data_IF_639184138303
#
_entry.id   IF_639184138303
#
_cell.length_a   1.000
_cell.length_b   1.000
_cell.length_c   1.000
_cell.angle_alpha   90.00
_cell.angle_beta   90.00
_cell.angle_gamma   90.00
#
_symmetry.space_group_name_H-M   'P 1'
#
loop_
_entity.id
_entity.type
_entity.pdbx_description
1 polymer ?
#
# COMPACT_ATOMS: atom_id res chain seq x y z
N UNK A 1 13.19 -18.56 9.86
CA UNK A 1 12.87 -18.11 8.20
C UNK A 1 13.77 -16.70 8.16
N UNK A 2 14.03 -15.92 7.30
CA UNK A 2 14.58 -15.06 7.46
C UNK A 2 13.49 -13.91 7.42
N UNK A 3 13.54 -12.58 8.47
CA UNK A 3 12.46 -12.15 8.75
C UNK A 3 12.45 -10.65 7.52
N UNK A 4 12.01 -11.01 6.41
CA UNK A 4 11.48 -10.58 5.50
C UNK A 4 10.25 -9.20 5.33
N UNK A 5 10.45 -9.07 6.38
CA UNK A 5 8.83 -8.39 6.66
C UNK A 5 9.26 -6.67 6.63
N UNK A 6 8.54 -6.07 5.80
CA UNK A 6 8.45 -4.55 5.95
C UNK A 6 7.43 -3.79 6.80
N UNK A 7 8.01 -3.61 7.96
CA UNK A 7 7.35 -2.91 8.83
C UNK A 7 7.49 -1.13 8.63
N UNK A 8 8.45 -0.85 8.45
CA UNK A 8 8.66 0.62 8.45
C UNK A 8 8.93 1.03 6.67
N UNK A 9 8.41 1.77 6.17
CA UNK A 9 9.16 2.29 4.88
C UNK A 9 9.46 3.99 4.59
N UNK A 10 10.33 4.22 3.93
CA UNK A 10 10.97 6.02 3.43
C UNK A 10 10.81 5.81 2.17
N UNK A 11 10.55 7.29 1.56
CA UNK A 11 10.63 6.90 0.05
C UNK A 11 11.21 8.43 0.05
N UNK A 12 12.18 8.53 -0.18
CA UNK A 12 12.98 10.32 0.54
C UNK A 12 12.13 11.45 -0.60
N UNK A 13 12.02 10.69 -1.99
CA UNK A 13 11.51 11.17 -2.93
C UNK A 13 9.69 11.74 -2.89
N UNK A 14 9.00 11.50 -1.76
CA UNK A 14 7.94 11.88 -1.62
C UNK A 14 7.44 11.78 0.24
N UNK A 15 6.96 13.07 0.30
CA UNK A 15 6.29 13.38 1.29
C UNK A 15 5.17 12.13 2.14
N UNK A 16 5.64 11.57 3.01
CA UNK A 16 5.14 10.69 4.13
C UNK A 16 4.29 11.85 5.05
N UNK A 17 2.94 11.37 4.47
CA UNK A 17 1.56 11.91 4.75
C UNK A 17 1.04 11.36 6.04
N UNK A 18 1.17 10.14 6.04
CA UNK A 18 0.47 9.27 7.50
C UNK A 18 1.18 7.87 7.02
N UNK A 19 1.17 7.87 8.59
CA UNK A 19 1.43 6.19 9.02
C UNK A 19 0.64 5.71 9.69
N UNK A 20 -0.26 4.80 8.68
CA UNK A 20 -1.33 3.84 9.62
C UNK A 20 -1.08 2.53 10.50
N UNK A 21 -1.88 2.34 10.94
CA UNK A 21 -1.53 0.79 11.25
C UNK A 21 -1.17 -0.24 10.59
N UNK A 22 -1.22 0.02 9.23
CA UNK A 22 -1.07 -1.56 8.56
C UNK A 22 -0.44 -0.16 7.24
N UNK A 23 -0.69 0.85 6.86
CA UNK A 23 -0.01 1.53 5.37
C UNK A 23 0.69 2.55 5.47
N UNK A 24 1.41 2.38 4.55
CA UNK A 24 1.65 4.31 4.95
C UNK A 24 1.36 4.58 3.61
N UNK A 25 1.21 6.07 3.32
CA UNK A 25 0.50 6.98 3.10
C UNK A 25 1.65 7.84 2.35
N UNK A 26 1.94 8.16 0.66
CA UNK A 26 2.73 9.56 0.71
C UNK A 26 2.17 9.69 -0.61
N UNK A 27 2.64 11.21 -0.73
CA UNK A 27 1.88 12.73 -1.48
C UNK A 27 3.25 12.39 -2.49
N UNK A 28 2.38 12.18 -3.78
CA UNK A 28 3.26 12.40 -4.85
C UNK A 28 2.41 13.73 -6.20
N UNK A 29 1.69 14.65 -5.18
CA UNK A 29 1.69 15.67 -6.12
C UNK A 29 -0.35 15.61 -5.95
N UNK A 30 -0.35 14.86 -7.15
CA UNK A 30 -1.81 14.83 -7.68
C UNK A 30 -2.35 13.31 -7.31
N UNK A 31 -1.52 12.34 -6.66
CA UNK A 31 -2.14 11.29 -6.25
C UNK A 31 -1.83 11.02 -5.40
N UNK A 32 -2.25 9.51 -4.60
CA UNK A 32 -0.93 9.52 -3.19
C UNK A 32 -0.86 8.16 -3.54
N UNK A 33 0.23 7.43 -3.08
CA UNK A 33 0.95 6.46 -2.93
C UNK A 33 0.35 5.48 -1.94
N UNK A 34 -0.39 4.30 -1.60
CA UNK A 34 -0.83 3.84 -0.55
C UNK A 34 0.45 3.11 -0.74
N UNK A 35 1.03 2.08 0.49
CA UNK A 35 2.01 1.20 0.24
C UNK A 35 1.15 0.43 1.59
N UNK A 36 1.13 -0.84 1.43
CA UNK A 36 0.69 -2.18 2.54
C UNK A 36 1.96 -2.51 3.17
N UNK A 37 2.05 -1.95 4.49
CA UNK A 37 3.11 -2.97 5.53
C UNK A 37 2.86 -4.45 5.42
N UNK A 38 3.80 -4.90 6.01
CA UNK A 38 3.73 -6.60 6.79
C UNK A 38 3.14 -6.87 8.36
N UNK A 39 2.75 -5.14 8.44
CA UNK A 39 2.52 -4.68 10.21
C UNK A 39 0.78 -5.52 10.50
N UNK A 40 0.66 -5.94 11.58
CA UNK A 40 -0.20 -6.33 12.10
C UNK A 40 -1.19 -5.67 13.73
N UNK A 41 -2.27 -5.63 13.47
CA UNK A 41 -3.13 -5.32 14.30
C UNK A 41 -4.04 -6.25 15.49
N UNK A 42 -4.19 -6.06 16.54
CA UNK A 42 -5.26 -6.99 17.25
C UNK A 42 -5.38 -6.16 18.49
N UNK A 43 -6.73 -5.87 18.96
CA UNK A 43 -7.29 -5.49 19.84
C UNK A 43 -6.74 -3.78 20.38
N UNK A 44 -6.45 -3.52 18.86
CA UNK A 44 -6.15 -1.92 18.57
C UNK A 44 -5.05 -1.80 18.59
N UNK A 45 -3.83 -2.45 19.06
CA UNK A 45 -2.46 -2.64 19.39
C UNK A 45 -1.94 -2.70 17.91
N UNK A 46 -1.03 -2.42 17.28
CA UNK A 46 0.04 -2.92 16.28
C UNK A 46 0.78 -4.04 17.18
N UNK A 47 0.83 -5.31 16.52
CA UNK A 47 1.78 -6.34 17.21
C UNK A 47 3.64 -5.86 16.63
N UNK A 48 4.86 -6.25 17.37
CA UNK A 48 5.86 -5.99 17.44
C UNK A 48 6.67 -6.73 16.04
N UNK A 49 5.72 -7.94 15.45
CA UNK A 49 6.59 -8.56 14.41
C UNK A 49 5.43 -8.22 13.58
N UNK A 50 5.71 -8.18 12.15
CA UNK A 50 4.93 -8.26 10.87
C UNK A 50 4.56 -9.68 10.61
N UNK A 51 3.56 -10.38 9.44
CA UNK A 51 3.90 -11.03 8.65
C UNK A 51 4.30 -11.35 7.52
N UNK A 52 5.47 -11.72 7.16
CA UNK A 52 6.13 -11.55 5.66
C UNK A 52 5.12 -12.04 5.01
N UNK A 53 5.13 -10.82 3.82
CA UNK A 53 4.63 -10.73 2.20
C UNK A 53 2.96 -10.11 2.70
N UNK A 54 2.55 -9.84 3.34
CA UNK A 54 1.12 -9.72 3.82
C UNK A 54 0.44 -8.83 3.34
N UNK A 55 1.42 -7.60 3.15
CA UNK A 55 0.87 -6.53 2.31
C UNK A 55 0.90 -6.51 0.95
N UNK A 56 1.20 -7.46 0.13
CA UNK A 56 1.46 -7.83 -1.10
C UNK A 56 0.03 -8.97 -1.53
N UNK A 57 -0.13 -9.75 -0.49
CA UNK A 57 -1.58 -10.56 -0.75
C UNK A 57 -2.65 -9.79 -0.87
N UNK A 58 -2.59 -8.74 0.23
CA UNK A 58 -4.08 -7.66 0.66
C UNK A 58 -3.95 -7.01 -0.53
N UNK A 59 -2.62 -5.80 -1.06
CA UNK A 59 -3.12 -5.62 -2.10
C UNK A 59 -3.60 -5.71 -3.60
N UNK A 60 -2.68 -7.53 -3.47
CA UNK A 60 -3.62 -7.93 -4.73
C UNK A 60 -4.86 -8.24 -4.46
N UNK A 61 -5.62 -9.10 -3.34
CA UNK A 61 -6.85 -8.75 -3.01
C UNK A 61 -7.71 -7.57 -3.30
N UNK A 62 -7.12 -6.43 -3.19
CA UNK A 62 -7.67 -5.28 -2.94
C UNK A 62 -7.66 -4.80 -5.15
N UNK A 63 -6.64 -5.01 -5.81
CA UNK A 63 -6.98 -4.96 -7.22
C UNK A 63 -7.66 -5.96 -7.65
N UNK A 64 -7.64 -7.37 -7.43
CA UNK A 64 -9.20 -7.94 -7.90
C UNK A 64 -10.43 -7.60 -7.81
N UNK A 65 -10.94 -7.35 -6.39
CA UNK A 65 -11.92 -6.09 -6.41
C UNK A 65 -12.17 -5.24 -6.99
N UNK A 66 -11.13 -4.23 -7.25
CA UNK A 66 -11.57 -2.68 -8.20
C UNK A 66 -11.41 -3.25 -9.51
N UNK A 67 -10.94 -3.90 -10.08
CA UNK A 67 -11.23 -4.69 -11.54
C UNK A 67 -12.55 -5.16 -11.56
N UNK A 68 -12.67 -6.21 -11.44
CA UNK A 68 -14.09 -6.95 -10.52
C UNK A 68 -15.43 -6.00 -10.75
N UNK A 69 -15.21 -4.80 -10.46
CA UNK A 69 -16.38 -3.84 -9.88
C UNK A 69 -15.90 -2.31 -10.54
N UNK A 70 -14.87 -2.57 -11.56
CA UNK A 70 -14.68 -1.29 -12.42
C UNK A 70 -15.86 -0.64 -12.85
N UNK A 71 -16.69 -1.24 -13.89
CA UNK A 71 -17.38 -0.35 -14.82
C UNK A 71 -18.66 -0.33 -13.87
N UNK A 72 -19.16 -1.30 -12.26
CA UNK A 72 -20.05 -0.98 -11.59
C UNK A 72 -19.88 0.25 -10.33
N UNK A 73 -18.47 0.38 -9.86
CA UNK A 73 -18.78 1.14 -8.79
C UNK A 73 -17.86 2.21 -9.11
N UNK A 74 -17.81 3.37 -9.19
CA UNK A 74 -16.18 4.30 -9.06
C UNK A 74 -15.62 3.99 -7.82
N UNK A 75 -14.10 3.95 -8.00
CA UNK A 75 -13.27 3.63 -7.30
C UNK A 75 -11.90 4.97 -7.63
N UNK A 76 -11.03 4.66 -6.59
CA UNK A 76 -10.10 5.80 -6.54
C UNK A 76 -8.77 5.23 -7.55
N UNK A 77 -9.04 4.07 -7.69
CA UNK A 77 -7.27 3.21 -7.92
C UNK A 77 -7.00 4.18 -9.52
N UNK A 78 -5.44 4.20 -9.42
CA UNK A 78 -5.20 4.77 -10.82
C UNK A 78 -4.46 3.33 -11.39
N UNK A 79 -5.04 3.10 -12.23
CA UNK A 79 -4.02 1.73 -13.34
C UNK A 79 -2.63 2.31 -13.51
N UNK A 80 -1.64 1.64 -13.73
CA UNK A 80 -0.14 2.04 -13.80
C UNK A 80 0.10 3.22 -13.24
N UNK A 81 0.08 4.18 -12.49
CA UNK A 81 0.25 5.33 -11.80
C UNK A 81 1.95 5.18 -10.88
N UNK A 82 2.15 4.15 -10.89
CA UNK A 82 3.76 3.75 -10.26
C UNK A 82 4.52 4.28 -10.89
N UNK A 83 5.62 5.05 -10.44
CA UNK A 83 7.15 4.99 -10.92
C UNK A 83 7.73 4.23 -11.01
N UNK A 84 8.13 4.00 -12.21
CA UNK A 84 9.26 3.35 -12.38
C UNK A 84 10.58 2.54 -11.52
N UNK A 85 11.17 3.78 -10.66
CA UNK A 85 12.00 3.37 -9.73
C UNK A 85 11.25 3.16 -8.52
N UNK A 86 9.84 2.97 -8.30
CA UNK A 86 9.60 2.14 -7.64
C UNK A 86 8.66 0.54 -7.80
N UNK A 87 9.03 0.18 -8.96
CA UNK A 87 8.49 -0.85 -9.28
C UNK A 87 8.44 -1.90 -8.58
N UNK A 88 9.88 -2.14 -7.61
CA UNK A 88 9.85 -2.72 -6.81
C UNK A 88 9.04 -3.32 -5.39
N UNK A 89 7.91 -2.04 -5.44
CA UNK A 89 6.87 -1.84 -4.40
C UNK A 89 5.51 -2.48 -5.13
N UNK A 90 5.62 -2.96 -6.65
CA UNK A 90 4.57 -3.02 -6.60
C UNK A 90 3.16 -3.88 -6.68
N UNK A 91 3.72 -5.41 -5.92
CA UNK A 91 3.51 -6.07 -5.14
C UNK A 91 2.33 -5.79 -3.88
N UNK A 92 2.96 -4.67 -3.29
CA UNK A 92 2.16 -3.85 -2.28
C UNK A 92 2.00 -2.99 -1.96
N UNK A 93 1.61 -2.38 -3.45
CA UNK A 93 1.18 -0.47 -3.62
C UNK A 93 -0.10 -0.67 -4.61
N UNK A 94 -0.70 0.29 -4.39
CA UNK A 94 -1.53 1.30 -4.89
C UNK A 94 -1.77 2.57 -4.84
N UNK A 95 -1.55 3.03 -6.49
CA UNK A 95 -1.99 4.60 -6.53
C UNK A 95 -3.25 4.97 -6.51
N UNK A 96 -3.83 5.98 -6.17
CA UNK A 96 -5.18 6.51 -5.86
C UNK A 96 -4.80 7.75 -5.61
N UNK A 97 -6.10 8.00 -6.46
CA UNK A 97 -6.80 10.16 -6.46
C UNK A 97 -6.81 10.45 -5.22
N UNK A 98 -6.53 11.65 -4.89
CA UNK A 98 -7.13 12.72 -4.33
C UNK A 98 -8.47 12.58 -3.98
N UNK A 99 -9.01 12.74 -2.51
CA UNK A 99 -10.45 12.81 -2.36
C UNK A 99 -10.61 14.59 -2.40
#
# INVERSE_FOLDING_TARGET
MPKNELLELEIPQFEKVKSGKVREVFDMGESYLFVASDRVSAFDVVLPNGIPRKGEVLTQISHFWFDRFENDIPNHRIKDGLPEDLAHLAPRSMVVKKA
#
